data_IF_981943900340
#
_entry.id   IF_981943900340
#
_cell.length_a   1.000
_cell.length_b   1.000
_cell.length_c   1.000
_cell.angle_alpha   90.00
_cell.angle_beta   90.00
_cell.angle_gamma   90.00
#
_symmetry.space_group_name_H-M   'P 1'
#
loop_
_entity.id
_entity.type
_entity.pdbx_description
1 polymer ?
#
# COMPACT_ATOMS: atom_id res chain seq x y z
N UNK A 1 27.69 10.94 21.61
CA UNK A 1 27.73 9.74 23.03
C UNK A 1 27.31 8.57 21.85
N UNK A 2 28.03 7.36 22.13
CA UNK A 2 28.41 6.21 21.68
C UNK A 2 26.65 5.61 21.83
N UNK A 3 26.12 5.02 20.81
CA UNK A 3 25.12 4.11 21.26
C UNK A 3 25.16 2.63 21.76
N UNK A 4 23.99 2.77 22.65
CA UNK A 4 23.91 1.34 23.11
C UNK A 4 24.15 0.69 22.82
N UNK A 5 24.66 -0.63 23.11
CA UNK A 5 24.95 -2.11 22.10
C UNK A 5 23.40 -2.70 22.13
N UNK A 6 22.81 -3.78 21.49
CA UNK A 6 21.58 -4.31 21.48
C UNK A 6 21.61 -5.16 22.91
N UNK A 7 22.68 -5.53 23.62
CA UNK A 7 22.73 -6.44 24.91
C UNK A 7 22.42 -5.47 25.85
N UNK A 8 23.26 -4.20 25.82
CA UNK A 8 23.29 -2.89 26.82
C UNK A 8 21.49 -2.36 26.46
N UNK A 9 21.27 -2.30 25.63
CA UNK A 9 19.54 -1.91 25.42
C UNK A 9 19.01 -3.06 26.02
N UNK A 10 18.59 -4.30 26.24
CA UNK A 10 18.76 -5.87 26.57
C UNK A 10 18.47 -5.31 28.45
N UNK A 11 19.71 -5.24 28.26
CA UNK A 11 20.03 -5.39 29.98
C UNK A 11 19.22 -4.50 30.85
N UNK A 12 19.51 -2.81 30.13
CA UNK A 12 18.93 -1.85 30.85
C UNK A 12 17.21 -1.99 30.74
N UNK A 13 16.56 -2.39 29.85
CA UNK A 13 15.09 -2.75 29.62
C UNK A 13 14.72 -3.95 31.13
N UNK A 14 15.52 -4.71 31.07
CA UNK A 14 15.46 -6.37 32.05
C UNK A 14 15.65 -5.79 33.77
N UNK A 15 16.63 -4.92 33.65
CA UNK A 15 17.10 -3.83 34.57
C UNK A 15 15.80 -3.22 35.24
N UNK A 16 15.22 -2.26 34.39
CA UNK A 16 13.88 -1.52 34.78
C UNK A 16 12.49 -2.37 35.13
N UNK A 17 12.42 -3.97 35.00
CA UNK A 17 11.70 -5.28 35.14
C UNK A 17 10.68 -4.64 33.62
N UNK A 18 11.01 -4.25 32.80
CA UNK A 18 10.12 -3.74 31.36
C UNK A 18 10.29 -5.44 30.47
N UNK A 19 9.49 -6.39 29.79
CA UNK A 19 9.53 -7.15 29.21
C UNK A 19 10.46 -6.91 27.47
N UNK A 20 11.60 -7.25 27.28
CA UNK A 20 11.78 -6.79 26.11
C UNK A 20 11.42 -8.12 25.09
N UNK A 21 10.67 -7.77 24.49
CA UNK A 21 9.93 -8.83 23.66
C UNK A 21 10.83 -8.65 22.58
N UNK A 22 12.19 -9.98 22.12
CA UNK A 22 12.09 -10.14 21.09
C UNK A 22 10.95 -10.58 20.01
N UNK A 23 11.18 -10.48 19.14
CA UNK A 23 10.18 -10.71 17.86
C UNK A 23 9.20 -12.15 18.10
N UNK A 24 8.36 -11.77 18.68
CA UNK A 24 7.31 -13.12 18.65
C UNK A 24 6.70 -13.58 17.68
N UNK A 25 6.81 -15.04 17.18
CA UNK A 25 6.03 -15.43 15.98
C UNK A 25 4.86 -15.64 16.03
N UNK A 26 3.99 -15.62 15.05
CA UNK A 26 2.04 -16.27 15.23
C UNK A 26 2.48 -17.42 15.98
N UNK A 27 3.37 -18.40 16.12
CA UNK A 27 3.74 -19.80 16.70
C UNK A 27 3.74 -19.28 18.28
N UNK A 28 3.72 -18.41 18.76
CA UNK A 28 4.32 -18.15 20.17
C UNK A 28 2.80 -17.32 20.87
N UNK A 29 1.77 -16.85 20.33
CA UNK A 29 0.67 -16.20 20.59
C UNK A 29 -0.19 -16.93 21.15
N UNK A 30 -0.35 -18.26 20.60
CA UNK A 30 -1.70 -19.05 21.14
C UNK A 30 -1.61 -19.64 22.38
N UNK A 31 -0.70 -19.26 23.39
CA UNK A 31 -0.65 -19.63 25.11
C UNK A 31 -1.14 -18.57 25.59
N UNK A 32 -1.52 -17.47 25.69
CA UNK A 32 -1.89 -16.17 26.25
C UNK A 32 -3.47 -16.00 26.63
N UNK A 33 -4.55 -16.53 25.93
CA UNK A 33 -5.87 -16.57 27.02
C UNK A 33 -6.20 -14.81 26.73
N UNK A 34 -6.85 -14.64 25.66
CA UNK A 34 -7.36 -13.38 25.50
C UNK A 34 -8.81 -13.04 25.76
N UNK A 35 -9.77 -12.87 26.74
CA UNK A 35 -11.01 -12.33 26.92
C UNK A 35 -11.53 -11.50 26.18
N UNK A 36 -13.13 -11.47 25.76
CA UNK A 36 -14.10 -11.44 24.47
C UNK A 36 -14.58 -10.17 24.75
N UNK A 37 -13.71 -9.15 24.59
CA UNK A 37 -14.64 -7.69 24.52
C UNK A 37 -14.00 -6.66 23.38
N UNK A 38 -12.57 -7.90 23.37
CA UNK A 38 -11.75 -6.87 22.12
C UNK A 38 -11.97 -6.62 20.77
N UNK A 39 -12.38 -5.21 20.38
CA UNK A 39 -12.54 -5.08 19.06
C UNK A 39 -11.00 -4.69 18.67
N UNK A 40 -10.00 -6.23 18.30
CA UNK A 40 -8.81 -5.72 17.99
C UNK A 40 -8.74 -4.73 16.03
N UNK A 41 -7.94 -3.69 16.46
CA UNK A 41 -7.61 -3.50 15.05
C UNK A 41 -6.92 -4.41 14.43
N UNK A 42 -7.14 -5.07 13.36
CA UNK A 42 -6.22 -5.87 11.96
C UNK A 42 -4.71 -5.28 11.98
N UNK A 43 -3.48 -6.02 11.23
CA UNK A 43 -2.20 -5.55 10.55
C UNK A 43 -2.92 -4.55 9.66
N UNK A 44 -2.57 -3.57 9.12
CA UNK A 44 -3.11 -2.32 8.10
C UNK A 44 -2.29 -0.49 8.12
N UNK A 45 -2.74 -0.36 7.52
CA UNK A 45 -2.56 1.34 7.14
C UNK A 45 -3.78 1.89 7.45
N UNK A 46 -3.50 3.36 8.54
CA UNK A 46 -4.84 3.73 9.22
C UNK A 46 -4.29 5.12 9.41
N UNK A 47 -5.65 5.63 9.16
CA UNK A 47 -5.55 7.18 9.14
C UNK A 47 -5.91 7.57 10.80
N UNK A 48 -5.44 8.08 11.94
CA UNK A 48 -5.47 8.44 12.89
C UNK A 48 -6.78 9.52 12.71
N UNK A 49 -7.75 9.78 13.37
CA UNK A 49 -8.66 10.63 12.84
C UNK A 49 -8.77 11.38 14.63
N UNK A 50 -9.12 12.73 14.64
CA UNK A 50 -9.75 13.19 15.91
C UNK A 50 -10.63 14.03 15.87
N UNK A 51 -11.65 14.38 16.58
CA UNK A 51 -12.75 14.84 16.26
C UNK A 51 -12.25 16.39 17.32
N UNK A 52 -12.08 17.87 16.38
CA UNK A 52 -12.11 18.84 17.65
C UNK A 52 -13.33 19.23 18.02
N UNK A 53 -13.55 20.44 19.16
CA UNK A 53 -14.73 20.52 20.00
C UNK A 53 -15.41 21.14 19.15
N UNK A 54 -15.68 21.87 18.13
CA UNK A 54 -15.79 22.09 16.54
C UNK A 54 -16.45 20.99 16.07
N UNK A 55 -16.29 19.70 16.15
CA UNK A 55 -16.39 18.62 15.13
C UNK A 55 -15.97 18.48 13.89
N UNK A 56 -14.57 19.17 13.51
CA UNK A 56 -13.99 19.22 12.39
C UNK A 56 -12.67 17.94 12.87
N UNK A 57 -12.92 16.97 11.40
CA UNK A 57 -12.00 16.03 11.38
C UNK A 57 -10.05 16.38 11.18
N UNK A 58 -9.34 15.87 12.48
CA UNK A 58 -8.25 16.06 12.14
C UNK A 58 -7.16 15.07 11.85
N UNK A 59 -6.37 14.92 11.12
CA UNK A 59 -5.50 13.43 10.88
C UNK A 59 -4.13 14.18 12.09
N UNK A 60 -3.41 13.18 12.09
CA UNK A 60 -2.61 12.40 12.94
C UNK A 60 -1.52 12.70 11.95
N UNK A 61 -0.42 13.56 11.45
CA UNK A 61 0.59 13.55 10.81
C UNK A 61 1.81 13.91 11.45
N UNK A 62 2.85 13.90 10.66
CA UNK A 62 3.90 14.53 10.89
C UNK A 62 3.89 15.68 10.53
N UNK A 63 4.90 16.80 11.00
CA UNK A 63 5.08 17.96 10.99
C UNK A 63 6.31 17.83 10.18
N UNK A 64 5.85 18.24 9.07
CA UNK A 64 6.77 17.34 7.75
C UNK A 64 7.12 18.81 6.62
N UNK A 65 6.96 20.11 6.53
CA UNK A 65 7.05 21.40 5.67
C UNK A 65 7.91 21.68 5.32
N UNK A 66 9.27 21.32 6.39
CA UNK A 66 11.07 21.34 6.42
C UNK A 66 11.87 20.82 6.88
N UNK A 67 12.49 20.01 6.45
CA UNK A 67 13.82 19.49 6.69
C UNK A 67 14.45 18.59 6.30
N UNK A 68 15.65 17.99 5.28
CA UNK A 68 16.03 17.65 5.23
C UNK A 68 17.39 17.76 6.23
N UNK A 69 17.70 16.46 7.34
CA UNK A 69 18.48 16.34 8.24
C UNK A 69 18.33 16.48 9.68
N UNK A 70 17.08 16.38 10.25
CA UNK A 70 16.32 16.41 10.70
C UNK A 70 16.18 14.71 11.55
N UNK A 71 16.17 14.43 12.27
CA UNK A 71 16.17 13.11 13.14
C UNK A 71 15.44 12.46 14.26
N UNK A 72 14.46 13.69 14.44
CA UNK A 72 13.21 13.27 14.75
C UNK A 72 11.81 14.06 14.09
N UNK A 73 10.92 13.61 13.74
CA UNK A 73 9.72 14.60 13.58
C UNK A 73 8.42 14.36 14.34
N UNK A 74 7.74 15.70 14.73
CA UNK A 74 6.42 15.20 16.06
C UNK A 74 5.76 14.89 15.14
N UNK A 75 4.87 14.38 15.75
CA UNK A 75 2.95 13.84 15.33
C UNK A 75 2.59 15.20 15.76
N UNK A 76 1.53 16.16 14.70
CA UNK A 76 0.38 16.68 14.77
C UNK A 76 -0.80 16.24 14.83
N UNK A 77 -1.48 17.05 14.75
CA UNK A 77 -3.12 16.73 14.50
C UNK A 77 -3.23 18.20 13.32
N UNK A 78 -3.55 17.30 12.25
CA UNK A 78 -3.31 18.67 11.08
C UNK A 78 -4.58 18.19 10.50
N UNK A 79 -5.15 19.77 9.71
CA UNK A 79 -6.26 19.37 8.11
C UNK A 79 -5.27 19.56 7.34
N UNK A 80 -4.30 19.77 6.73
CA UNK A 80 -3.33 19.76 5.41
C UNK A 80 -3.68 18.82 4.15
N UNK A 81 -3.68 19.29 3.40
CA UNK A 81 -3.97 18.43 2.30
C UNK A 81 -3.40 17.20 1.68
N UNK A 82 -2.00 17.17 1.80
CA UNK A 82 -0.94 16.52 2.36
C UNK A 82 -0.90 15.32 2.10
N UNK A 83 -1.40 14.35 1.45
CA UNK A 83 -2.31 12.70 1.64
C UNK A 83 -1.55 12.39 2.65
N UNK A 84 0.36 11.71 2.62
CA UNK A 84 1.18 11.41 2.30
C UNK A 84 1.20 10.79 4.10
N UNK A 85 1.52 12.28 4.97
CA UNK A 85 1.82 11.75 6.07
C UNK A 85 1.12 11.86 7.00
N UNK A 86 -0.26 11.53 6.78
CA UNK A 86 -1.62 10.86 7.67
C UNK A 86 -2.12 9.65 7.35
N UNK A 87 -1.13 9.03 6.73
CA UNK A 87 -1.57 7.62 7.18
C UNK A 87 -0.47 6.99 8.39
N UNK A 88 -0.59 5.61 8.90
CA UNK A 88 -0.03 5.01 9.82
C UNK A 88 -0.19 3.54 9.96
N UNK A 89 1.23 2.99 9.64
CA UNK A 89 0.76 1.73 9.65
C UNK A 89 0.83 0.67 10.81
N UNK A 90 -0.22 0.08 11.43
CA UNK A 90 0.19 -0.66 12.18
C UNK A 90 0.21 -1.88 12.22
N UNK A 91 1.37 -2.35 12.86
CA UNK A 91 1.57 -4.10 12.95
C UNK A 91 1.65 -4.57 14.53
N UNK A 92 1.05 -5.56 14.75
CA UNK A 92 0.45 -6.62 15.80
C UNK A 92 1.84 -7.14 16.71
N UNK A 93 2.21 -6.24 17.82
CA UNK A 93 2.98 -7.05 18.55
C UNK A 93 2.76 -8.25 19.19
N UNK A 94 2.98 -9.65 18.70
CA UNK A 94 2.86 -10.87 19.42
C UNK A 94 2.98 -10.64 21.08
N UNK A 95 2.19 -11.22 21.87
CA UNK A 95 2.30 -11.18 23.21
C UNK A 95 1.82 -10.09 24.32
N UNK A 96 1.49 -9.20 23.39
CA UNK A 96 1.14 -8.03 24.37
C UNK A 96 -0.61 -7.56 23.48
N UNK A 97 -1.52 -7.89 24.29
CA UNK A 97 -3.06 -7.80 24.10
C UNK A 97 -3.02 -6.47 23.53
N UNK A 98 -3.62 -6.25 21.96
CA UNK A 98 -3.77 -5.07 21.31
C UNK A 98 -2.49 -4.19 21.53
N UNK A 99 -1.47 -4.77 21.40
CA UNK A 99 0.03 -3.95 21.47
C UNK A 99 0.43 -3.65 19.57
N UNK A 100 0.77 -2.64 19.42
CA UNK A 100 0.74 -2.67 18.13
C UNK A 100 2.12 -1.81 18.00
N UNK A 101 3.20 -2.04 16.96
CA UNK A 101 4.12 -0.61 16.41
C UNK A 101 3.22 0.42 15.48
N UNK A 102 3.27 1.38 15.76
CA UNK A 102 2.76 2.68 15.23
C UNK A 102 3.61 3.04 14.12
N UNK A 103 3.84 2.76 12.95
CA UNK A 103 4.99 3.97 12.21
C UNK A 103 4.37 4.61 10.99
N UNK A 104 4.66 5.29 10.54
CA UNK A 104 4.58 6.26 9.20
C UNK A 104 3.89 5.25 8.27
N UNK A 105 3.65 5.70 7.27
CA UNK A 105 2.88 4.24 6.04
C UNK A 105 3.98 4.57 5.32
N UNK A 106 4.60 4.88 5.16
CA UNK A 106 6.09 5.44 4.07
C UNK A 106 7.45 4.76 4.69
N UNK A 107 7.40 4.78 6.37
CA UNK A 107 8.56 4.21 7.18
C UNK A 107 8.82 2.98 6.86
N UNK A 108 10.05 2.61 6.28
CA UNK A 108 9.89 1.41 5.94
C UNK A 108 10.45 0.75 7.26
N UNK A 109 9.60 -0.51 7.95
CA UNK A 109 10.09 -1.67 9.07
C UNK A 109 11.83 -2.18 8.68
N UNK A 110 12.46 -1.24 8.67
CA UNK A 110 13.81 -1.85 8.03
C UNK A 110 14.50 -2.30 9.42
N UNK A 111 15.41 -3.14 9.13
CA UNK A 111 15.96 -3.46 11.11
C UNK A 111 17.13 -2.81 11.04
N UNK A 112 17.80 -1.29 10.38
CA UNK A 112 18.93 -0.41 10.76
C UNK A 112 18.72 0.70 9.87
N UNK A 113 18.35 1.01 8.87
CA UNK A 113 18.15 2.53 7.89
C UNK A 113 17.35 3.46 7.69
N UNK A 114 16.47 3.42 8.15
CA UNK A 114 15.34 4.64 7.77
C UNK A 114 14.26 5.11 9.07
N UNK A 115 13.78 6.10 9.25
CA UNK A 115 12.72 6.52 9.87
C UNK A 115 11.86 5.21 10.54
N UNK A 116 11.96 5.51 12.16
CA UNK A 116 11.95 3.66 12.76
C UNK A 116 10.13 4.48 12.91
N UNK A 117 10.10 3.44 14.03
CA UNK A 117 8.60 4.12 15.13
C UNK A 117 8.16 5.38 15.86
N UNK A 118 7.31 5.14 16.01
CA UNK A 118 6.62 6.14 16.91
C UNK A 118 7.14 6.13 18.46
N UNK A 119 7.74 7.37 19.00
CA UNK A 119 8.47 7.54 20.57
C UNK A 119 8.47 8.73 21.40
N UNK A 120 8.29 8.50 21.97
CA UNK A 120 8.44 9.44 23.15
C UNK A 120 9.76 10.61 23.15
N UNK A 121 9.98 11.93 23.73
CA UNK A 121 10.97 12.39 23.99
C UNK A 121 10.82 13.01 25.37
N UNK A 122 12.00 13.38 25.99
CA UNK A 122 12.06 13.89 28.04
C UNK A 122 11.05 14.65 27.82
N UNK A 123 10.36 15.32 26.70
CA UNK A 123 8.84 16.54 27.10
C UNK A 123 7.84 16.02 26.68
N UNK A 124 8.00 14.55 26.54
CA UNK A 124 6.35 13.74 26.38
C UNK A 124 5.69 14.57 25.18
N UNK A 125 6.05 14.76 24.19
CA UNK A 125 5.97 14.85 22.82
C UNK A 125 5.98 13.42 22.04
N UNK A 126 5.26 13.25 21.40
CA UNK A 126 5.60 11.84 20.08
C UNK A 126 6.20 12.16 19.22
N UNK A 127 7.24 11.78 18.84
CA UNK A 127 8.08 11.52 17.66
C UNK A 127 8.13 10.71 16.71
N UNK A 128 8.40 10.53 15.32
CA UNK A 128 9.13 9.50 14.38
C UNK A 128 10.63 9.78 14.71
N UNK A 129 11.00 8.92 14.77
CA UNK A 129 12.71 8.63 15.30
C UNK A 129 13.56 7.85 14.63
N UNK A 130 14.49 7.91 14.20
CA UNK A 130 15.30 7.17 13.55
C UNK A 130 16.35 5.79 14.16
N UNK A 131 16.81 6.13 15.42
CA UNK A 131 17.43 5.43 15.71
C UNK A 131 16.70 4.99 17.08
N UNK A 132 15.35 4.79 17.44
CA UNK A 132 14.71 4.73 18.64
C UNK A 132 13.92 3.33 18.97
N UNK A 133 14.31 2.40 19.50
CA UNK A 133 13.03 1.40 20.04
C UNK A 133 12.17 1.35 19.89
N UNK A 134 11.31 0.10 19.02
CA UNK A 134 10.22 0.10 18.78
C UNK A 134 9.42 0.26 20.17
N UNK A 135 8.94 1.64 20.58
CA UNK A 135 7.54 1.20 22.02
C UNK A 135 6.58 0.20 21.22
N UNK A 136 5.67 -0.23 21.72
CA UNK A 136 4.52 -1.01 22.12
C UNK A 136 3.69 -0.30 22.55
N UNK A 137 2.58 -0.05 21.70
CA UNK A 137 1.59 0.79 22.17
C UNK A 137 0.67 -0.06 22.28
N UNK A 138 -0.25 -0.19 23.57
CA UNK A 138 -1.89 -0.79 23.30
C UNK A 138 -2.88 0.22 22.82
N UNK A 139 -3.31 -0.06 21.90
CA UNK A 139 -4.65 0.52 20.95
C UNK A 139 -5.91 -0.40 21.36
N UNK A 140 -6.90 0.46 22.45
CA UNK A 140 -7.73 0.15 22.81
C UNK A 140 -8.90 0.68 22.48
N UNK A 141 -10.20 0.37 22.09
CA UNK A 141 -11.24 0.62 21.56
C UNK A 141 -12.14 1.09 23.42
N UNK A 142 -12.38 2.05 23.14
CA UNK A 142 -12.36 3.23 25.06
C UNK A 142 -14.30 3.15 24.72
N UNK A 143 -14.54 4.01 23.59
CA UNK A 143 -15.59 4.36 23.12
C UNK A 143 -16.32 3.76 21.91
N UNK A 144 -17.48 3.33 21.59
CA UNK A 144 -18.25 2.85 20.17
C UNK A 144 -19.64 4.13 20.30
N UNK A 145 -18.99 5.02 18.88
CA UNK A 145 -20.45 5.84 18.87
C UNK A 145 -21.33 5.48 17.49
N UNK A 146 -22.56 5.46 17.86
CA UNK A 146 -23.79 5.00 16.66
C UNK A 146 -24.09 5.90 16.28
N UNK A 147 -24.45 6.48 15.07
CA UNK A 147 -25.09 7.45 13.88
C UNK A 147 -25.80 6.91 12.86
N UNK A 148 -26.68 7.31 12.42
CA UNK A 148 -27.70 7.41 11.07
C UNK A 148 -27.12 8.02 10.05
N UNK A 149 -26.39 7.31 9.01
CA UNK A 149 -26.08 7.89 7.98
C UNK A 149 -27.22 8.66 6.82
N UNK A 150 -26.51 9.40 5.95
CA UNK A 150 -27.86 10.01 4.90
C UNK A 150 -28.99 9.08 4.58
N UNK A 151 -28.67 7.59 4.30
CA UNK A 151 -29.46 6.75 3.73
C UNK A 151 -30.41 5.90 4.83
N UNK A 152 -30.09 6.60 6.16
CA UNK A 152 -30.86 6.29 7.30
C UNK A 152 -30.35 4.52 7.82
N UNK A 153 -28.99 4.48 7.42
CA UNK A 153 -28.56 2.75 7.71
C UNK A 153 -27.65 3.25 9.55
N UNK A 154 -27.54 2.59 10.20
CA UNK A 154 -27.02 2.95 11.40
C UNK A 154 -25.24 2.92 10.94
N UNK A 155 -24.14 3.61 11.31
CA UNK A 155 -22.46 3.34 11.03
C UNK A 155 -22.32 3.39 12.51
N UNK A 156 -21.63 1.92 13.12
CA UNK A 156 -20.85 2.69 14.70
C UNK A 156 -19.76 3.00 14.11
N UNK A 157 -18.50 3.69 14.71
CA UNK A 157 -17.35 4.72 14.74
C UNK A 157 -16.90 3.96 16.28
N UNK A 158 -15.73 3.41 16.07
CA UNK A 158 -15.23 2.99 16.68
C UNK A 158 -14.03 4.10 17.76
N UNK A 159 -14.10 4.71 18.80
CA UNK A 159 -12.85 5.21 19.27
C UNK A 159 -11.77 4.68 19.93
N UNK A 160 -10.68 4.89 19.84
CA UNK A 160 -9.57 4.13 20.66
C UNK A 160 -8.61 4.95 21.22
N UNK A 161 -7.91 4.72 22.42
CA UNK A 161 -6.83 5.48 22.84
C UNK A 161 -5.38 4.70 22.99
N UNK A 162 -4.59 4.98 22.42
CA UNK A 162 -3.32 4.87 22.09
C UNK A 162 -2.46 4.93 23.77
N UNK A 163 -2.01 4.02 23.99
CA UNK A 163 -1.85 3.67 25.28
C UNK A 163 -0.11 3.49 25.42
N UNK A 164 1.15 4.01 26.16
CA UNK A 164 2.38 3.50 26.37
C UNK A 164 2.06 1.98 27.45
N UNK A 165 2.88 0.87 26.50
CA UNK A 165 2.46 -0.62 27.57
C UNK A 165 3.33 -0.21 28.22
N UNK A 166 2.87 -0.66 29.84
CA UNK A 166 3.06 -0.77 30.91
C UNK A 166 3.28 0.25 31.80
N UNK A 167 2.68 1.34 30.93
CA UNK A 167 2.47 3.07 31.75
C UNK A 167 0.88 3.21 31.83
N UNK A 168 0.22 4.15 32.80
CA UNK A 168 -0.38 4.92 32.28
C UNK A 168 -0.50 5.70 31.66
N UNK A 169 -0.28 6.19 30.72
CA UNK A 169 0.19 7.30 29.89
C UNK A 169 -0.53 7.04 28.34
N UNK A 170 -1.56 7.39 27.93
CA UNK A 170 -2.04 7.83 26.40
C UNK A 170 -1.73 8.71 25.39
N UNK A 171 -2.06 9.10 24.08
CA UNK A 171 -1.59 10.28 23.22
C UNK A 171 -2.44 10.79 23.49
N UNK A 172 -2.31 12.38 23.31
CA UNK A 172 -3.27 13.48 24.07
C UNK A 172 -2.49 14.67 22.81
N UNK A 173 -3.85 15.16 21.76
CA UNK A 173 -3.70 16.18 21.13
C UNK A 173 -3.53 17.69 22.59
N UNK A 174 -2.91 18.37 22.06
CA UNK A 174 -2.99 19.77 23.29
C UNK A 174 -4.17 20.66 22.04
N UNK A 175 -5.39 20.31 23.26
CA UNK A 175 -6.26 21.08 22.43
C UNK A 175 -6.46 22.67 22.08
N UNK A 176 -5.46 23.49 22.10
CA UNK A 176 -4.74 24.25 21.73
C UNK A 176 -4.36 24.75 20.11
N UNK A 177 -3.70 25.71 19.73
CA UNK A 177 -3.20 26.16 18.37
C UNK A 177 -1.88 25.34 18.26
N UNK A 178 -1.60 24.77 19.23
CA UNK A 178 -0.24 23.29 19.11
C UNK A 178 -1.47 22.23 19.17
N UNK A 179 -0.81 21.72 17.55
CA UNK A 179 -1.20 20.87 16.81
C UNK A 179 -0.68 18.99 17.12
N UNK A 180 0.05 19.59 18.32
CA UNK A 180 1.05 18.65 18.56
C UNK A 180 0.81 17.22 19.31
N UNK A 181 0.77 16.08 19.00
CA UNK A 181 0.70 14.73 20.00
C UNK A 181 1.47 14.87 21.13
N UNK A 182 1.00 14.59 22.31
CA UNK A 182 2.16 14.28 23.35
C UNK A 182 1.49 13.25 24.22
N UNK A 183 2.12 12.58 25.48
CA UNK A 183 1.78 11.37 25.78
C UNK A 183 1.40 12.02 27.48
N UNK A 184 0.30 11.96 28.03
CA UNK A 184 -0.34 12.08 28.98
C UNK A 184 -0.88 11.00 30.06
N UNK A 185 -0.76 11.60 31.30
CA UNK A 185 -1.51 10.59 32.32
C UNK A 185 -2.75 10.05 31.49
N UNK A 186 -3.42 9.06 31.40
CA UNK A 186 -5.14 9.03 31.48
C UNK A 186 -5.31 9.43 32.11
N UNK A 187 -6.87 10.42 31.37
CA UNK A 187 -7.66 10.76 32.15
C UNK A 187 -8.91 9.41 32.81
N UNK A 188 -9.09 9.67 34.16
CA UNK A 188 -10.13 9.08 34.91
C UNK A 188 -11.42 8.79 34.28
N UNK A 189 -12.14 8.03 34.14
CA UNK A 189 -13.46 8.23 34.15
C UNK A 189 -13.75 7.97 32.04
N UNK A 190 -14.56 8.90 31.85
CA UNK A 190 -14.64 9.07 30.49
C UNK A 190 -13.88 9.87 29.98
N UNK A 191 -13.24 9.31 28.77
CA UNK A 191 -11.90 9.91 27.96
C UNK A 191 -12.44 11.26 27.27
N UNK A 192 -12.06 11.94 27.34
CA UNK A 192 -11.96 13.25 27.00
C UNK A 192 -11.84 13.18 25.10
N UNK A 193 -12.29 13.79 24.67
CA UNK A 193 -11.89 13.68 22.97
C UNK A 193 -10.55 14.10 22.03
N UNK A 194 -9.65 14.74 22.85
CA UNK A 194 -8.53 15.27 23.13
C UNK A 194 -7.83 14.09 22.91
N UNK A 195 -8.20 12.46 23.96
CA UNK A 195 -7.02 11.50 24.05
C UNK A 195 -7.84 10.37 23.31
N UNK A 196 -9.17 10.54 22.29
CA UNK A 196 -9.45 9.59 21.39
C UNK A 196 -9.36 9.80 19.72
N UNK A 197 -9.21 8.67 19.07
CA UNK A 197 -8.76 8.56 17.98
C UNK A 197 -9.63 7.61 17.04
N UNK A 198 -10.26 8.23 16.16
CA UNK A 198 -11.03 7.23 14.78
C UNK A 198 -10.43 6.59 14.26
N UNK A 199 -10.11 4.94 14.04
CA UNK A 199 -8.97 4.59 13.63
C UNK A 199 -9.43 3.64 12.11
N UNK A 200 -9.43 4.84 11.17
CA UNK A 200 -10.38 4.29 9.70
C UNK A 200 -9.13 3.78 8.94
N UNK A 201 -9.46 2.12 8.57
CA UNK A 201 -8.37 1.22 7.57
C UNK A 201 -8.79 1.79 6.42
N UNK A 202 -7.50 2.39 5.85
CA UNK A 202 -7.36 3.42 4.91
C UNK A 202 -5.91 3.20 4.08
N UNK A 203 -6.04 2.99 2.70
CA UNK A 203 -4.98 2.56 1.66
C UNK A 203 -4.61 3.88 0.89
N UNK A 204 -3.19 4.83 1.19
CA UNK A 204 -3.11 5.67 0.67
C UNK A 204 -2.93 4.80 -0.97
N UNK A 205 -3.86 4.94 -1.60
CA UNK A 205 -3.32 4.82 -2.96
C UNK A 205 -3.62 5.78 -4.06
N UNK A 206 -2.41 5.61 -4.61
CA UNK A 206 -2.12 6.22 -6.30
C UNK A 206 -2.16 5.64 -7.52
N UNK A 207 -2.73 6.46 -8.07
CA UNK A 207 -2.78 6.10 -9.61
C UNK A 207 -1.76 6.33 -10.68
N UNK A 208 -0.99 5.78 -11.07
CA UNK A 208 0.33 5.54 -11.60
C UNK A 208 0.09 5.21 -13.12
N UNK A 209 0.28 5.92 -13.84
CA UNK A 209 -0.01 5.46 -15.54
C UNK A 209 0.83 6.00 -16.49
N UNK A 210 1.16 4.88 -17.27
CA UNK A 210 2.06 4.31 -18.33
C UNK A 210 1.75 4.29 -19.50
N UNK A 211 2.19 5.40 -20.49
CA UNK A 211 1.20 5.56 -21.58
C UNK A 211 2.66 5.33 -22.97
N UNK A 212 1.83 4.44 -23.66
CA UNK A 212 2.32 4.08 -24.54
C UNK A 212 3.19 5.54 -25.36
N UNK A 213 3.91 5.59 -25.83
CA UNK A 213 4.80 7.14 -27.21
C UNK A 213 4.75 6.94 -28.25
N UNK A 214 4.86 5.52 -28.96
CA UNK A 214 4.38 5.13 -29.88
C UNK A 214 2.94 4.17 -30.44
N UNK A 215 2.99 4.08 -31.79
CA UNK A 215 1.59 3.19 -32.25
C UNK A 215 2.86 1.72 -32.24
N UNK A 216 1.59 0.71 -32.24
CA UNK A 216 2.25 -0.63 -32.76
C UNK A 216 1.25 -1.27 -33.63
N UNK A 217 1.80 -2.41 -34.28
CA UNK A 217 0.94 -3.15 -34.90
C UNK A 217 1.49 -4.39 -35.57
N UNK A 218 1.02 -5.33 -34.78
CA UNK A 218 1.20 -6.73 -35.11
C UNK A 218 0.30 -7.32 -36.16
N UNK A 219 0.85 -8.25 -36.88
CA UNK A 219 0.09 -8.35 -38.32
C UNK A 219 0.38 -10.24 -38.11
N UNK A 220 -0.45 -11.62 -38.10
CA UNK A 220 -0.03 -12.64 -38.45
C UNK A 220 -0.57 -12.56 -39.56
N UNK A 221 0.50 -13.69 -40.27
CA UNK A 221 0.62 -13.97 -41.82
C UNK A 221 0.41 -15.91 -41.80
N UNK A 222 0.09 -16.19 -40.70
CA UNK A 222 -0.11 -18.00 -40.85
C UNK A 222 -1.13 -17.83 -39.48
N UNK A 223 -1.21 -19.53 -38.93
CA UNK A 223 -1.96 -19.72 -37.87
C UNK A 223 -0.82 -19.50 -36.13
N UNK A 224 0.10 -19.43 -36.44
CA UNK A 224 0.85 -18.74 -35.45
C UNK A 224 0.79 -17.39 -34.93
N UNK A 225 0.52 -17.11 -33.61
CA UNK A 225 0.60 -16.31 -32.78
C UNK A 225 1.21 -15.76 -32.96
N UNK A 226 1.68 -14.27 -33.39
CA UNK A 226 2.41 -12.99 -33.49
C UNK A 226 2.15 -12.37 -32.68
N UNK A 227 3.54 -11.69 -31.63
CA UNK A 227 3.51 -10.83 -30.36
C UNK A 227 4.70 -9.92 -30.66
N UNK A 228 4.20 -8.47 -30.73
CA UNK A 228 4.96 -7.45 -30.46
C UNK A 228 5.09 -6.79 -29.07
N UNK A 229 6.61 -6.87 -28.61
CA UNK A 229 6.12 -5.69 -27.30
C UNK A 229 5.99 -4.33 -27.96
N UNK A 230 4.70 -4.19 -26.93
CA UNK A 230 4.04 -2.11 -27.31
C UNK A 230 5.10 -1.24 -26.51
N UNK A 231 4.55 -1.51 -24.90
CA UNK A 231 5.23 -0.76 -24.17
C UNK A 231 5.17 -1.77 -22.69
N UNK A 232 6.30 -1.00 -21.65
CA UNK A 232 6.16 -1.96 -20.28
C UNK A 232 7.00 -0.89 -19.28
N UNK A 233 6.46 -1.57 -18.14
CA UNK A 233 6.75 -0.68 -16.26
C UNK A 233 8.04 -1.82 -16.38
N UNK A 234 9.13 -0.93 -15.68
CA UNK A 234 10.10 -1.65 -14.85
C UNK A 234 9.64 -2.31 -13.49
N UNK A 235 10.06 -3.16 -12.83
CA UNK A 235 9.49 -3.23 -11.71
C UNK A 235 10.52 -3.43 -10.74
N UNK A 236 10.64 -3.14 -9.55
CA UNK A 236 11.36 -2.61 -8.47
C UNK A 236 10.99 -3.74 -7.20
N UNK A 237 12.21 -4.53 -6.17
CA UNK A 237 11.53 -5.29 -5.33
C UNK A 237 10.87 -4.51 -4.32
N UNK A 238 10.99 -3.02 -4.28
CA UNK A 238 10.76 -1.63 -3.20
C UNK A 238 9.28 -1.73 -3.70
N UNK A 239 8.71 -1.45 -4.88
CA UNK A 239 7.51 -1.57 -5.95
C UNK A 239 6.58 -2.50 -5.99
N UNK A 240 6.98 -3.95 -5.67
CA UNK A 240 6.13 -5.17 -5.69
C UNK A 240 4.84 -4.95 -4.59
N UNK A 241 5.43 -5.01 -3.56
CA UNK A 241 4.47 -5.28 -2.42
C UNK A 241 3.18 -3.73 -2.32
N UNK A 242 3.80 -3.02 -3.02
CA UNK A 242 2.54 -1.59 -3.33
C UNK A 242 2.23 -1.68 -4.60
N UNK A 243 2.16 -2.20 -5.44
CA UNK A 243 1.00 -2.85 -6.61
C UNK A 243 -0.19 -3.47 -5.74
N UNK A 244 -1.32 -2.59 -6.23
CA UNK A 244 -2.93 -2.57 -5.92
C UNK A 244 -3.51 -3.50 -6.95
N UNK A 245 -3.67 -3.34 -8.15
CA UNK A 245 -4.05 -3.30 -9.43
C UNK A 245 -3.46 -2.94 -10.63
N UNK A 246 -3.18 -3.15 -11.61
CA UNK A 246 -2.52 -2.84 -13.10
C UNK A 246 -4.48 -3.24 -14.15
N UNK A 247 -4.42 -1.78 -14.86
CA UNK A 247 -5.33 -2.06 -15.89
C UNK A 247 -4.99 -1.72 -17.12
N UNK A 248 -5.21 -1.94 -18.25
CA UNK A 248 -4.63 -1.57 -19.70
C UNK A 248 -6.16 -1.07 -19.79
N UNK A 249 -5.66 -0.06 -20.76
CA UNK A 249 -6.71 0.68 -21.83
C UNK A 249 -5.42 0.98 -23.29
N UNK A 250 -6.48 0.83 -24.45
CA UNK A 250 -6.02 1.21 -25.77
C UNK A 250 -6.89 1.52 -26.74
N UNK A 251 -6.40 2.87 -27.77
CA UNK A 251 -7.34 3.53 -28.51
C UNK A 251 -6.73 2.61 -30.13
N UNK A 252 -7.21 1.60 -30.35
CA UNK A 252 -7.04 -0.01 -31.29
C UNK A 252 -7.71 0.15 -31.86
N UNK A 253 -7.45 -0.99 -32.92
CA UNK A 253 -8.53 -1.46 -34.26
C UNK A 253 -7.89 -3.08 -34.30
N UNK A 254 -8.93 -4.09 -35.42
CA UNK A 254 -8.50 -4.76 -36.05
C UNK A 254 -8.46 -4.63 -37.77
N UNK A 255 -8.49 -5.33 -38.15
CA UNK A 255 -8.50 -5.17 -39.80
C UNK A 255 -9.49 -4.88 -40.31
N UNK A 256 -11.00 -4.97 -39.50
CA UNK A 256 -11.94 -4.39 -40.12
C UNK A 256 -13.61 -5.85 -40.59
N UNK A 257 -12.56 -6.78 -40.91
CA UNK A 257 -13.34 -8.07 -41.79
C UNK A 257 -12.51 -9.00 -40.78
N UNK A 258 -13.42 -9.91 -41.56
CA UNK A 258 -13.25 -11.75 -41.28
C UNK A 258 -14.21 -12.35 -42.15
N UNK A 259 -13.52 -13.24 -42.90
CA UNK A 259 -14.54 -14.44 -43.41
C UNK A 259 -15.39 -15.23 -42.62
N UNK A 260 -15.52 -15.69 -41.64
CA UNK A 260 -15.86 -15.86 -40.44
C UNK A 260 -15.83 -15.63 -39.14
N UNK A 261 -16.68 -13.83 -38.92
CA UNK A 261 -16.79 -13.59 -37.77
C UNK A 261 -17.10 -13.87 -36.57
N UNK A 262 -18.11 -14.45 -36.88
CA UNK A 262 -18.99 -15.59 -35.30
C UNK A 262 -17.61 -17.27 -35.41
N UNK A 263 -16.66 -17.02 -35.91
CA UNK A 263 -15.24 -17.67 -35.18
C UNK A 263 -14.51 -17.36 -34.59
N UNK A 264 -14.76 -16.07 -33.58
CA UNK A 264 -13.75 -15.42 -32.61
C UNK A 264 -13.04 -14.86 -33.33
N UNK A 265 -12.81 -13.69 -32.08
CA UNK A 265 -11.71 -12.50 -32.23
C UNK A 265 -10.21 -13.20 -32.14
N UNK A 266 -9.19 -12.48 -33.15
CA UNK A 266 -8.16 -13.31 -33.12
C UNK A 266 -6.91 -12.06 -33.04
N UNK A 267 -7.37 -10.73 -32.93
CA UNK A 267 -6.46 -9.86 -32.27
C UNK A 267 -6.94 -9.37 -30.88
N UNK A 268 -5.86 -8.79 -29.95
CA UNK A 268 -5.72 -8.48 -28.56
C UNK A 268 -4.51 -7.99 -27.98
N UNK A 269 -4.91 -7.21 -26.91
CA UNK A 269 -3.46 -7.30 -25.99
C UNK A 269 -3.59 -7.93 -24.67
N UNK A 270 -2.35 -8.26 -24.38
CA UNK A 270 -1.89 -8.95 -23.26
C UNK A 270 -0.90 -8.87 -22.49
N UNK A 271 -0.92 -8.92 -20.84
CA UNK A 271 0.17 -8.32 -20.61
C UNK A 271 1.18 -9.27 -19.71
N UNK A 272 2.80 -9.40 -19.94
CA UNK A 272 3.28 -10.55 -20.05
C UNK A 272 4.15 -9.78 -18.65
N UNK A 273 5.01 -11.26 -18.18
CA UNK A 273 5.94 -10.68 -17.26
C UNK A 273 7.51 -11.32 -17.87
N UNK A 274 8.02 -10.19 -18.44
CA UNK A 274 9.45 -10.00 -19.11
C UNK A 274 10.57 -9.92 -18.34
N UNK A 275 11.00 -10.80 -18.32
CA UNK A 275 12.95 -10.50 -17.21
C UNK A 275 13.72 -9.67 -17.98
N UNK A 276 13.15 -9.15 -18.98
CA UNK A 276 14.11 -7.57 -19.49
C UNK A 276 13.47 -6.87 -20.67
N UNK A 277 13.39 -5.64 -20.43
CA UNK A 277 12.82 -4.39 -21.79
C UNK A 277 13.06 -5.40 -23.09
N UNK A 278 12.49 -4.57 -23.96
CA UNK A 278 12.24 -5.09 -25.23
C UNK A 278 11.99 -3.31 -26.12
N UNK A 279 12.71 -3.00 -27.45
CA UNK A 279 11.86 -1.97 -27.98
C UNK A 279 10.66 -2.16 -28.64
N UNK A 280 9.59 -1.59 -28.45
CA UNK A 280 8.40 -1.57 -29.53
C UNK A 280 8.57 -1.91 -30.80
N UNK A 281 7.68 -2.53 -31.03
CA UNK A 281 7.65 -3.33 -32.67
C UNK A 281 8.85 -5.03 -32.44
N UNK A 282 9.45 -5.21 -31.79
CA UNK A 282 10.12 -6.40 -31.10
C UNK A 282 9.22 -7.48 -31.34
N UNK A 283 9.37 -8.10 -31.97
CA UNK A 283 9.21 -9.70 -31.65
C UNK A 283 9.45 -10.19 -30.50
N UNK A 284 8.69 -10.70 -30.08
CA UNK A 284 8.51 -11.41 -28.57
C UNK A 284 8.11 -12.86 -28.52
N UNK A 285 9.39 -13.60 -28.54
CA UNK A 285 8.98 -15.50 -28.45
C UNK A 285 8.43 -15.77 -27.02
N UNK A 286 7.78 -16.70 -27.17
CA UNK A 286 7.19 -17.27 -25.84
C UNK A 286 8.10 -18.12 -25.03
N UNK A 287 9.56 -18.50 -25.59
CA UNK A 287 10.70 -18.65 -24.33
C UNK A 287 11.20 -17.57 -23.90
N UNK A 288 10.98 -16.18 -24.09
CA UNK A 288 11.46 -14.96 -23.65
C UNK A 288 10.43 -14.38 -22.44
N UNK A 289 9.38 -14.98 -22.48
CA UNK A 289 8.21 -14.57 -21.46
C UNK A 289 9.03 -15.46 -19.96
N UNK A 290 8.39 -14.60 -18.90
CA UNK A 290 8.79 -15.15 -17.57
C UNK A 290 7.83 -16.67 -17.68
N UNK A 291 8.01 -17.91 -17.15
CA UNK A 291 7.62 -18.92 -16.95
C UNK A 291 6.88 -18.90 -15.30
N UNK A 292 5.85 -19.80 -15.41
CA UNK A 292 5.37 -20.20 -13.98
C UNK A 292 5.78 -21.53 -13.01
N UNK A 293 5.67 -21.82 -12.78
CA UNK A 293 6.01 -23.15 -11.94
C UNK A 293 6.14 -24.50 -12.63
N UNK A 294 4.84 -24.60 -13.30
CA UNK A 294 4.09 -25.58 -14.38
C UNK A 294 4.89 -25.52 -15.89
N UNK A 295 5.78 -24.27 -15.97
CA UNK A 295 6.28 -24.41 -17.23
C UNK A 295 5.59 -23.43 -18.41
N UNK A 296 4.31 -23.10 -18.30
CA UNK A 296 3.14 -21.88 -18.84
C UNK A 296 4.23 -20.82 -19.23
N UNK A 297 3.70 -20.08 -20.15
CA UNK A 297 4.39 -18.44 -19.89
C UNK A 297 3.54 -17.58 -18.85
N UNK A 298 3.94 -16.65 -18.46
CA UNK A 298 3.08 -15.97 -17.27
C UNK A 298 2.60 -15.00 -18.68
N UNK A 299 1.53 -14.52 -19.10
CA UNK A 299 0.67 -14.02 -19.79
C UNK A 299 -0.59 -13.85 -19.60
N UNK A 300 -1.02 -13.01 -19.99
CA UNK A 300 -2.72 -12.72 -19.34
C UNK A 300 -3.14 -11.67 -20.08
N UNK A 301 -4.73 -11.86 -20.92
CA UNK A 301 -5.01 -11.31 -21.89
C UNK A 301 -6.03 -10.13 -21.19
N UNK A 302 -5.59 -9.11 -21.89
CA UNK A 302 -6.62 -7.93 -21.12
C UNK A 302 -7.85 -7.30 -21.92
N UNK A 303 -7.86 -7.67 -22.83
CA UNK A 303 -8.90 -7.34 -23.84
C UNK A 303 -8.83 -8.18 -25.20
N UNK A 304 -9.85 -8.30 -26.15
CA UNK A 304 -9.79 -8.64 -27.38
C UNK A 304 -10.60 -7.48 -28.29
N UNK A 305 -10.06 -7.50 -29.52
CA UNK A 305 -10.22 -6.18 -30.06
C UNK A 305 -11.43 -6.59 -31.23
N UNK A 306 -12.55 -5.88 -30.88
CA UNK A 306 -13.99 -5.70 -31.64
C UNK A 306 -13.46 -5.53 -33.28
N UNK A 307 -13.89 -6.91 -34.26
CA UNK A 307 -14.31 -6.77 -35.82
C UNK A 307 -14.48 -4.88 -35.97
N UNK A 308 -13.49 -4.36 -36.53
CA UNK A 308 -13.86 -2.80 -36.59
C UNK A 308 -12.38 -2.43 -37.20
N UNK A 309 -12.93 -1.46 -38.55
CA UNK A 309 -11.85 -1.12 -39.22
C UNK A 309 -11.70 0.80 -38.32
N UNK A 310 -12.23 0.49 -37.69
CA UNK A 310 -12.61 2.05 -36.35
C UNK A 310 -11.72 1.85 -35.19
N UNK A 311 -10.51 2.91 -34.88
CA UNK A 311 -9.97 3.10 -33.92
C UNK A 311 -11.33 3.25 -32.66
N UNK A 312 -11.33 2.60 -31.58
CA UNK A 312 -12.13 2.31 -30.60
C UNK A 312 -11.45 2.29 -29.01
N UNK A 313 -11.43 3.43 -28.33
CA UNK A 313 -10.84 2.68 -27.16
C UNK A 313 -11.55 2.01 -25.97
N UNK A 314 -10.77 0.58 -25.67
CA UNK A 314 -10.97 -0.37 -25.06
C UNK A 314 -10.33 -0.49 -23.55
N UNK A 315 -11.25 -0.62 -22.57
CA UNK A 315 -9.91 -1.17 -21.22
C UNK A 315 -10.52 -2.34 -21.08
N UNK A 316 -9.49 -3.02 -20.59
CA UNK A 316 -9.07 -4.63 -20.10
C UNK A 316 -9.77 -4.71 -18.63
N UNK A 317 -9.75 -5.84 -18.88
CA UNK A 317 -9.83 -6.84 -17.11
C UNK A 317 -8.84 -5.92 -16.43
N UNK A 318 -9.28 -5.47 -15.04
CA UNK A 318 -8.53 -4.95 -14.14
C UNK A 318 -7.96 -6.11 -13.10
N UNK A 319 -6.48 -6.35 -13.06
CA UNK A 319 -5.86 -7.40 -12.18
C UNK A 319 -5.66 -6.82 -11.28
N UNK A 320 -5.91 -7.37 -9.57
CA UNK A 320 -6.12 -7.47 -8.54
C UNK A 320 -4.66 -7.55 -7.65
N UNK A 321 -4.51 -7.37 -7.23
CA UNK A 321 -3.14 -7.76 -6.09
C UNK A 321 -3.17 -9.55 -5.96
N UNK A 322 -3.87 -9.83 -5.67
CA UNK A 322 -3.84 -11.30 -5.65
C UNK A 322 -4.19 -11.85 -6.90
N UNK A 323 -4.05 -11.80 -7.97
CA UNK A 323 -3.49 -12.30 -9.56
C UNK A 323 -2.49 -12.71 -9.22
N UNK A 324 -2.34 -14.01 -9.97
CA UNK A 324 -1.02 -14.49 -10.92
C UNK A 324 0.10 -13.62 -11.26
N UNK A 325 0.05 -12.63 -12.08
CA UNK A 325 0.84 -11.26 -12.12
C UNK A 325 1.60 -11.29 -11.67
N UNK A 326 0.68 -10.64 -10.30
CA UNK A 326 1.63 -10.17 -9.19
C UNK A 326 2.67 -10.74 -8.25
N UNK A 327 1.46 -11.36 -7.97
CA UNK A 327 2.00 -13.08 -7.22
C UNK A 327 3.61 -13.30 -8.10
N UNK A 328 4.09 -13.56 -9.14
CA UNK A 328 4.95 -14.16 -9.91
C UNK A 328 6.48 -12.91 -10.23
N UNK A 329 5.90 -11.52 -10.08
CA UNK A 329 7.25 -10.65 -9.92
C UNK A 329 8.34 -10.70 -9.43
N UNK A 330 9.42 -10.57 -10.04
CA UNK A 330 10.60 -10.22 -9.33
C UNK A 330 11.51 -8.74 -9.30
N UNK A 331 12.45 -8.73 -8.93
CA UNK A 331 13.11 -7.45 -9.10
C UNK A 331 13.66 -7.67 -10.11
N UNK A 332 13.90 -6.52 -11.21
CA UNK A 332 14.24 -6.44 -12.93
C UNK A 332 13.20 -6.79 -14.04
N UNK A 333 12.11 -7.71 -13.54
CA UNK A 333 10.94 -7.83 -14.33
C UNK A 333 10.50 -6.48 -15.00
N UNK A 334 10.00 -6.38 -15.68
CA UNK A 334 9.20 -6.33 -16.42
C UNK A 334 7.29 -6.23 -16.49
N UNK A 335 6.87 -5.56 -16.23
CA UNK A 335 5.34 -6.02 -16.92
C UNK A 335 4.88 -5.15 -18.39
N UNK A 336 5.34 -6.22 -19.80
CA UNK A 336 5.00 -5.53 -21.13
C UNK A 336 3.69 -5.50 -21.32
N UNK A 337 3.55 -4.77 -21.93
CA UNK A 337 2.12 -4.80 -23.00
C UNK A 337 2.43 -5.73 -24.49
N UNK A 338 2.07 -6.50 -24.59
CA UNK A 338 2.09 -7.45 -25.79
C UNK A 338 0.98 -7.05 -27.01
N UNK A 339 0.78 -6.18 -28.45
CA UNK A 339 0.27 -6.68 -29.05
C UNK A 339 0.08 -8.30 -29.74
N UNK A 340 -1.02 -8.62 -29.95
CA UNK A 340 -1.12 -9.75 -30.09
C UNK A 340 -2.21 -10.33 -31.41
N UNK A 341 -1.88 -11.04 -32.74
CA UNK A 341 -2.70 -11.25 -33.36
C UNK A 341 -2.38 -12.51 -33.98
N UNK A 342 -3.12 -13.62 -34.00
CA UNK A 342 -3.36 -14.88 -35.02
C UNK A 342 -4.06 -15.35 -35.96
N UNK A 343 -3.60 -16.29 -37.18
CA UNK A 343 -4.02 -16.60 -38.14
C UNK A 343 -3.51 -15.32 -39.34
N UNK A 344 -3.34 -15.90 -40.58
CA UNK A 344 -3.48 -15.17 -41.54
C UNK A 344 -4.28 -14.01 -42.06
N UNK A 345 -3.58 -12.71 -42.11
CA UNK A 345 -4.20 -11.54 -42.27
C UNK A 345 -5.29 -10.60 -40.92
N UNK A 346 -5.35 -11.48 -40.03
CA UNK A 346 -5.61 -10.81 -38.67
C UNK A 346 -4.40 -9.63 -38.58
N UNK A 347 -4.95 -8.96 -37.41
CA UNK A 347 -4.25 -7.46 -36.94
C UNK A 347 -4.90 -6.85 -35.97
N UNK A 348 -3.32 -6.68 -35.17
CA UNK A 348 -3.78 -5.42 -34.14
C UNK A 348 -2.94 -4.37 -33.95
N UNK A 349 -3.99 -3.01 -34.22
CA UNK A 349 -3.51 -1.94 -34.50
C UNK A 349 -3.72 -0.83 -33.52
N UNK A 350 -2.55 -0.78 -32.42
CA UNK A 350 -3.09 0.35 -31.95
C UNK A 350 -2.84 2.14 -31.96
N UNK A 351 -2.97 3.05 -31.54
CA UNK A 351 -2.76 4.23 -31.76
C UNK A 351 -1.71 4.91 -30.36
N UNK A 352 -2.73 4.50 -29.07
CA UNK A 352 -2.42 4.87 -28.11
C UNK A 352 -2.46 3.50 -26.94
N UNK A 353 -1.72 3.28 -25.63
CA UNK A 353 -1.84 2.39 -24.92
C UNK A 353 -1.80 3.13 -23.27
N UNK A 354 -2.47 2.87 -22.47
CA UNK A 354 -2.11 3.58 -20.89
C UNK A 354 -2.47 2.16 -20.00
N UNK A 355 -1.14 1.91 -19.34
CA UNK A 355 -1.35 1.06 -18.29
C UNK A 355 -1.09 1.83 -17.05
N UNK A 356 -2.63 1.17 -16.47
CA UNK A 356 -2.82 2.52 -15.05
C UNK A 356 -2.55 1.13 -14.00
N UNK A 357 -1.56 1.70 -13.03
CA UNK A 357 -1.32 0.96 -11.64
C UNK A 357 -2.20 1.73 -10.97
N UNK A 358 -2.90 1.01 -9.64
CA UNK A 358 -3.07 1.33 -8.63
C UNK A 358 -2.00 0.92 -7.32
N UNK A 359 -1.10 2.17 -7.07
CA UNK A 359 -0.07 1.83 -5.88
C UNK A 359 -0.54 1.81 -4.87
N UNK A 360 0.09 1.30 -3.35
CA UNK A 360 -0.10 1.94 -2.38
C UNK A 360 1.34 3.10 -2.40
N UNK A 361 0.42 4.35 -1.99
CA UNK A 361 1.64 5.57 -2.33
C UNK A 361 2.74 5.34 -0.81
N UNK A 362 3.94 5.41 -1.69
CA UNK A 362 5.05 5.55 -0.50
C UNK A 362 6.02 7.21 -1.39
N UNK A 363 6.13 7.75 -0.12
CA UNK A 363 6.48 9.16 -0.48
C UNK A 363 8.19 8.74 -0.73
N UNK A 364 8.38 9.20 -1.89
CA UNK A 364 9.75 8.82 -2.72
C UNK A 364 10.82 9.75 -1.95
N UNK A 365 10.71 11.22 -1.09
CA UNK A 365 11.09 11.66 -0.57
C UNK A 365 11.59 11.65 1.55
N UNK A 366 10.49 10.47 1.81
CA UNK A 366 10.38 10.83 3.28
C UNK A 366 11.82 9.44 3.58
#
# INVERSE_FOLDING_TARGET
MSLLTVDNRIKLVTDAKCCVLSHLTRSDAKKTGADELDITLCDGFYRMIQKTSDGKPLDASLDAPKLIGQTQLPVVMDGSPQVTDRFWRLTRQFGVKNGYTIVPAWAPIADASGLGPTTVDDKSAVFVRKDSCYPIWNVRCDESVTYRDVDGKYITINLFRILEVGTNKCWKSDGGSGKQVKISQVTAGQPPADELFEMVLSVPEQNVSINSVQTITATASSGQIVRKFYFGAPVTASKIPLYVSVQLSTNARDQGWANHPDQGLWSWFELAILPKGFNTGDAVPVDKIKKAKDGSPLTFISHRLPLSSTYEDQTGVLFEKDHELFKNLADGDVIGVLACAQFAMWKCDARSGNMNFVELFVDPNA
#
